data_IF_655721919566
#
_entry.id   IF_655721919566
#
_cell.length_a   1.000
_cell.length_b   1.000
_cell.length_c   1.000
_cell.angle_alpha   90.00
_cell.angle_beta   90.00
_cell.angle_gamma   90.00
#
_symmetry.space_group_name_H-M   'P 1'
#
loop_
_entity.id
_entity.type
_entity.pdbx_description
1 polymer ?
#
# COMPACT_ATOMS: atom_id res chain seq x y z
N UNK A 1 -3.79 5.80 8.56
CA UNK A 1 -5.18 5.35 8.24
C UNK A 1 -5.84 3.99 8.64
N UNK A 2 -6.57 3.41 8.93
CA UNK A 2 -7.21 2.03 8.86
C UNK A 2 -7.22 1.38 7.66
N UNK A 3 -6.99 0.19 7.68
CA UNK A 3 -7.28 -0.26 6.07
C UNK A 3 -8.94 -0.79 6.11
N UNK A 4 -9.29 -0.73 5.26
CA UNK A 4 -10.71 -0.30 4.17
C UNK A 4 -11.01 -1.25 3.33
N UNK A 5 -11.84 -2.33 3.72
CA UNK A 5 -12.60 -3.46 2.35
C UNK A 5 -13.60 -2.26 1.14
N UNK A 6 -12.82 -2.37 0.20
CA UNK A 6 -13.36 -1.80 -0.94
C UNK A 6 -14.56 -3.16 -1.82
N UNK A 7 -14.33 -4.22 -1.45
CA UNK A 7 -15.06 -5.14 -2.11
C UNK A 7 -15.02 -6.27 -1.40
N UNK A 8 -16.12 -7.39 -1.41
CA UNK A 8 -15.68 -8.18 -0.95
C UNK A 8 -14.67 -9.15 -1.34
N UNK A 9 -13.26 -9.61 0.02
CA UNK A 9 -12.30 -10.04 -0.48
C UNK A 9 -10.93 -8.97 -0.52
N UNK A 10 -11.63 -7.56 -1.09
CA UNK A 10 -10.40 -6.42 -1.38
C UNK A 10 -10.04 -5.69 -0.71
N UNK A 11 -8.85 -5.03 -0.60
CA UNK A 11 -8.98 -4.60 1.07
C UNK A 11 -7.75 -3.45 0.10
N UNK A 12 -8.42 -2.07 0.97
CA UNK A 12 -6.84 -0.92 0.71
C UNK A 12 -5.86 -1.43 1.96
N UNK A 13 -4.79 -1.37 1.96
CA UNK A 13 -3.87 -1.56 2.99
C UNK A 13 -2.76 -0.29 2.62
N UNK A 14 -2.61 0.14 1.86
CA UNK A 14 -1.60 1.70 1.95
C UNK A 14 -1.57 2.30 2.87
N UNK A 15 -1.12 3.69 2.69
CA UNK A 15 -0.67 4.21 3.19
C UNK A 15 -0.67 5.54 3.10
N UNK A 16 -1.46 7.07 4.16
CA UNK A 16 -1.36 8.44 3.60
C UNK A 16 -0.11 8.95 3.97
N UNK A 17 0.53 9.73 3.81
CA UNK A 17 1.72 10.28 3.89
C UNK A 17 0.99 11.91 3.58
N UNK A 18 0.33 12.36 5.11
CA UNK A 18 0.34 14.01 5.08
C UNK A 18 1.86 14.74 5.42
N UNK A 19 2.63 14.37 5.64
CA UNK A 19 3.88 15.29 5.53
C UNK A 19 4.86 15.36 4.34
N UNK A 20 4.88 14.49 3.57
CA UNK A 20 5.24 15.08 1.70
C UNK A 20 4.59 15.86 1.47
N UNK A 21 5.67 16.62 0.95
CA UNK A 21 5.76 18.11 0.21
C UNK A 21 5.92 18.28 -1.25
N UNK A 22 6.74 17.46 -1.69
CA UNK A 22 6.88 17.17 -2.87
C UNK A 22 6.99 15.31 -3.55
N UNK A 23 6.53 15.68 -4.62
CA UNK A 23 6.62 14.33 -5.36
C UNK A 23 7.74 14.51 -6.29
N UNK A 24 8.32 13.67 -6.66
CA UNK A 24 9.59 13.18 -7.40
C UNK A 24 10.35 14.91 -7.24
N UNK A 25 10.75 14.65 -5.88
CA UNK A 25 11.29 16.35 -5.95
C UNK A 25 11.22 17.65 -6.26
N UNK A 26 10.03 17.64 -7.05
CA UNK A 26 9.52 19.02 -8.08
C UNK A 26 8.23 19.28 -8.00
N UNK A 27 7.45 18.30 -7.76
CA UNK A 27 6.13 19.17 -7.99
C UNK A 27 6.01 19.04 -6.57
N UNK A 28 5.23 20.22 -6.36
CA UNK A 28 4.47 20.58 -5.01
C UNK A 28 3.27 20.05 -4.71
N UNK A 29 3.04 19.16 -3.50
CA UNK A 29 2.02 18.43 -2.62
C UNK A 29 1.84 19.11 -1.23
N UNK A 30 1.10 20.25 -1.44
CA UNK A 30 0.24 20.92 -0.46
C UNK A 30 -0.33 20.58 0.61
N UNK A 31 -1.17 19.51 0.07
CA UNK A 31 -2.15 18.88 0.68
C UNK A 31 -1.38 16.73 0.88
N UNK A 32 -0.08 16.49 0.76
CA UNK A 32 0.14 15.40 1.27
C UNK A 32 -0.43 14.29 -0.30
N UNK A 33 -0.16 13.14 0.16
CA UNK A 33 0.08 12.18 -0.71
C UNK A 33 -0.61 10.87 -0.52
N UNK A 34 -0.49 9.87 -1.20
CA UNK A 34 -1.08 8.37 -0.54
C UNK A 34 -0.30 7.71 -1.43
N UNK A 35 -0.29 6.35 -0.93
CA UNK A 35 0.87 5.07 -1.87
C UNK A 35 -0.18 4.25 -1.73
N UNK A 36 -0.74 3.87 -2.43
CA UNK A 36 -2.22 3.20 -2.68
C UNK A 36 -1.54 1.36 -3.14
N UNK A 37 -1.91 0.90 -2.15
CA UNK A 37 -1.35 -0.80 -2.02
C UNK A 37 -2.62 -1.59 -1.54
N UNK A 38 -3.03 -2.58 -2.49
CA UNK A 38 -4.25 -3.57 -2.49
C UNK A 38 -3.98 -5.50 -2.23
N UNK A 39 -4.54 -5.30 -1.39
CA UNK A 39 -4.60 -7.10 -0.44
C UNK A 39 -6.06 -7.65 -1.39
N UNK A 40 -5.89 -8.62 -2.34
CA UNK A 40 -7.20 -9.24 -2.96
C UNK A 40 -6.94 -10.87 -2.00
N UNK A 41 -7.71 -11.03 -1.19
CA UNK A 41 -7.76 -12.29 -0.57
C UNK A 41 -9.26 -13.08 -1.79
N UNK A 42 -7.95 -14.47 -2.12
CA UNK A 42 -8.90 -15.43 -3.14
C UNK A 42 -9.39 -16.34 -2.40
N UNK A 43 -9.88 -17.51 -3.22
CA UNK A 43 -10.37 -18.52 -2.39
C UNK A 43 -8.82 -19.20 -2.04
N UNK A 44 -7.98 -19.56 -2.84
CA UNK A 44 -6.91 -20.17 -2.57
C UNK A 44 -5.14 -19.26 -1.93
N UNK A 45 -5.43 -18.39 -2.76
CA UNK A 45 -4.32 -17.81 -3.01
C UNK A 45 -4.37 -16.15 -2.65
N UNK A 46 -3.40 -15.45 -2.04
CA UNK A 46 -3.34 -13.90 -1.54
C UNK A 46 -2.58 -13.60 -2.34
N UNK A 47 -2.93 -12.04 -2.73
CA UNK A 47 -1.93 -11.30 -3.56
C UNK A 47 -1.90 -9.77 -3.23
N UNK A 48 -0.79 -9.51 -2.92
CA UNK A 48 -0.80 -7.83 -2.63
C UNK A 48 -0.49 -7.03 -4.16
N UNK A 49 -1.18 -6.16 -4.20
CA UNK A 49 -0.96 -5.41 -5.51
C UNK A 49 -0.16 -3.86 -5.04
N UNK A 50 0.62 -3.53 -5.34
CA UNK A 50 1.83 -2.85 -5.25
C UNK A 50 2.36 -2.61 -3.94
N UNK A 51 3.48 -1.82 -3.54
CA UNK A 51 3.47 -1.68 -2.08
C UNK A 51 3.34 0.06 -1.89
N UNK A 52 4.58 -0.09 -0.95
CA UNK A 52 4.31 1.60 -0.73
C UNK A 52 5.87 2.21 -0.90
N UNK A 53 5.91 3.83 -0.95
CA UNK A 53 6.97 4.16 -0.67
C UNK A 53 7.74 3.84 0.65
N UNK A 54 9.38 3.20 1.09
CA UNK A 54 9.94 2.72 1.91
C UNK A 54 9.72 3.58 3.45
N UNK A 55 9.66 4.90 3.14
CA UNK A 55 9.28 5.81 4.67
C UNK A 55 7.81 5.12 5.21
N UNK A 56 6.91 4.40 4.75
CA UNK A 56 5.47 4.19 5.07
C UNK A 56 5.55 2.55 5.57
N UNK A 57 6.75 1.81 5.06
CA UNK A 57 6.56 0.54 5.40
C UNK A 57 5.90 -0.04 6.33
N UNK A 58 5.68 0.69 8.06
CA UNK A 58 5.59 0.92 8.96
C UNK A 58 3.94 0.25 9.24
N UNK A 59 3.47 1.77 7.95
CA UNK A 59 1.92 1.59 7.73
C UNK A 59 1.47 0.25 7.08
N UNK A 60 1.88 0.03 5.69
CA UNK A 60 1.66 -1.01 5.25
C UNK A 60 1.75 -2.01 5.94
N UNK A 61 2.69 -2.68 6.54
CA UNK A 61 2.69 -3.68 7.71
C UNK A 61 1.19 -3.98 8.80
N UNK A 62 1.13 -2.73 9.37
CA UNK A 62 0.63 -2.66 10.10
C UNK A 62 -0.65 -2.74 9.75
N UNK A 63 -0.75 -2.17 8.85
CA UNK A 63 -2.32 -2.53 8.07
C UNK A 63 -2.59 -4.14 7.40
N UNK A 64 -1.41 -4.44 6.81
CA UNK A 64 -1.29 -5.99 6.46
C UNK A 64 -2.12 -6.91 8.05
N UNK A 65 -1.00 -6.47 9.16
CA UNK A 65 -1.73 -7.33 10.44
C UNK A 65 -2.84 -6.94 11.04
N UNK A 66 -3.47 -5.76 10.81
CA UNK A 66 -4.80 -5.59 11.56
C UNK A 66 -5.89 -6.12 10.85
N UNK A 67 -5.69 -6.59 9.64
CA UNK A 67 -6.67 -7.40 8.58
C UNK A 67 -6.22 -9.00 8.89
N UNK A 68 -5.69 -9.51 9.60
CA UNK A 68 -5.05 -10.57 9.76
C UNK A 68 -4.38 -11.67 8.77
N UNK A 69 -3.85 -11.02 8.07
CA UNK A 69 -2.69 -11.44 7.12
C UNK A 69 -1.72 -12.22 7.38
N UNK A 70 -1.55 -13.38 7.22
CA UNK A 70 -0.42 -14.23 7.89
C UNK A 70 0.67 -14.69 6.84
N UNK A 71 -0.33 -15.18 5.40
CA UNK A 71 0.98 -14.85 3.89
C UNK A 71 0.40 -14.05 2.69
N UNK A 72 0.57 -14.27 1.91
CA UNK A 72 0.65 -13.47 0.80
C UNK A 72 1.50 -14.68 -0.47
N UNK A 73 0.84 -14.92 -0.90
CA UNK A 73 1.72 -15.84 -2.32
C UNK A 73 1.90 -15.36 -3.77
N UNK A 74 1.61 -13.87 -3.59
CA UNK A 74 1.82 -13.02 -4.81
C UNK A 74 2.41 -11.94 -4.30
N UNK A 75 3.29 -11.27 -4.81
CA UNK A 75 3.15 -9.34 -4.84
C UNK A 75 3.17 -9.03 -6.33
N UNK A 76 2.83 -8.75 -6.88
CA UNK A 76 2.15 -7.63 -8.26
C UNK A 76 2.99 -6.52 -8.18
N UNK A 77 3.99 -5.66 -8.26
CA UNK A 77 4.23 -4.81 -8.58
C UNK A 77 3.79 -4.27 -10.29
N UNK A 78 3.26 -3.14 -10.20
CA UNK A 78 2.68 -2.94 -11.59
C UNK A 78 3.62 -1.55 -12.14
N UNK A 79 4.44 -0.76 -11.41
CA UNK A 79 5.73 -0.10 -11.60
C UNK A 79 6.84 -0.25 -10.54
N UNK A 80 7.98 -0.03 -11.11
CA UNK A 80 9.12 -0.78 -10.42
C UNK A 80 9.84 0.58 -9.56
N UNK A 81 9.36 1.82 -9.45
CA UNK A 81 9.73 3.39 -9.01
C UNK A 81 9.31 2.84 -7.32
N UNK A 82 10.31 3.24 -6.47
CA UNK A 82 10.04 3.10 -5.34
C UNK A 82 8.82 3.56 -4.23
N UNK A 83 8.23 4.43 -4.87
CA UNK A 83 6.79 4.52 -4.33
C UNK A 83 5.79 3.32 -4.27
N UNK A 84 6.36 2.51 -5.33
CA UNK A 84 4.98 1.60 -5.85
C UNK A 84 5.56 0.09 -5.23
N UNK A 85 7.27 -0.24 -5.64
CA UNK A 85 7.95 -0.99 -4.96
C UNK A 85 8.80 -1.35 -4.56
N UNK A 86 9.04 -0.52 -3.21
CA UNK A 86 10.44 0.11 -2.58
C UNK A 86 10.07 -0.45 -1.23
N UNK A 87 8.96 -0.94 -0.50
CA UNK A 87 8.73 -1.55 0.77
C UNK A 87 8.71 -3.02 1.14
#
# INVERSE_FOLDING_TARGET
MKPREIRPGIHWVGAVDWDRRLFDSLIPLPDGTSYNSYLIKGTEKTALIDTVDPTMQSALMDNLNQIGVKNIDYVVANHAEQDHSGA
#
